data_IF_841532737112
#
_entry.id   IF_841532737112
#
_cell.length_a   1.000
_cell.length_b   1.000
_cell.length_c   1.000
_cell.angle_alpha   90.00
_cell.angle_beta   90.00
_cell.angle_gamma   90.00
#
_symmetry.space_group_name_H-M   'P 1'
#
loop_
_entity.id
_entity.type
_entity.pdbx_description
1 polymer ?
#
# COMPACT_ATOMS: atom_id res chain seq x y z
N UNK A 1 -8.12 12.83 -5.89
CA UNK A 1 -7.91 11.31 -4.84
C UNK A 1 -6.89 10.74 -5.10
N UNK A 2 -5.70 10.42 -4.87
CA UNK A 2 -4.56 9.78 -4.69
C UNK A 2 -4.16 8.68 -3.71
N UNK A 3 -3.57 7.35 -4.33
CA UNK A 3 -3.72 6.08 -3.48
C UNK A 3 -2.04 6.22 -3.03
N UNK A 4 -1.87 6.05 -1.70
CA UNK A 4 -0.53 5.70 -1.10
C UNK A 4 -0.59 4.53 -1.30
N UNK A 5 1.05 3.63 -2.21
CA UNK A 5 1.18 2.44 -1.59
C UNK A 5 2.35 2.43 -0.60
N UNK A 6 2.66 1.29 0.17
CA UNK A 6 3.73 1.41 0.87
C UNK A 6 3.70 -0.59 0.97
N UNK A 7 5.43 -1.20 0.88
CA UNK A 7 5.63 -2.27 0.83
C UNK A 7 6.99 -2.44 1.47
N UNK A 8 6.86 -3.78 2.40
CA UNK A 8 8.17 -3.94 2.91
C UNK A 8 8.50 -3.69 4.16
N UNK A 9 9.37 -3.14 4.98
CA UNK A 9 9.86 -3.24 6.64
C UNK A 9 9.88 -1.70 6.45
N UNK A 10 10.65 -1.05 5.19
CA UNK A 10 11.47 -0.29 5.39
C UNK A 10 10.31 1.32 4.58
N UNK A 11 9.12 0.93 4.38
CA UNK A 11 8.21 1.66 3.40
C UNK A 11 8.17 1.97 1.88
N UNK A 12 8.71 1.24 1.66
CA UNK A 12 9.28 1.35 0.22
C UNK A 12 7.54 1.59 -0.51
N UNK A 13 7.33 2.73 -1.11
CA UNK A 13 6.04 3.17 -1.94
C UNK A 13 6.08 4.24 -2.44
N UNK A 14 4.77 4.77 -3.55
CA UNK A 14 4.65 6.01 -4.01
C UNK A 14 3.38 6.25 -3.72
N UNK A 15 2.94 7.70 -4.39
CA UNK A 15 2.10 8.54 -4.06
C UNK A 15 1.16 8.72 -5.66
N UNK A 16 0.07 8.00 -6.20
CA UNK A 16 -0.14 8.30 -7.53
C UNK A 16 -1.44 8.19 -7.71
N UNK A 17 -2.28 8.81 -8.39
CA UNK A 17 -3.89 9.35 -8.83
C UNK A 17 -4.78 7.94 -9.60
N UNK A 18 -3.72 6.82 -9.73
CA UNK A 18 -4.17 6.06 -10.95
C UNK A 18 -4.06 4.95 -9.95
N UNK A 19 -5.39 4.24 -9.72
CA UNK A 19 -5.26 2.92 -8.82
C UNK A 19 -4.71 1.91 -9.95
N UNK A 20 -4.44 1.33 -11.47
CA UNK A 20 -3.74 0.27 -11.79
C UNK A 20 -2.37 0.68 -11.74
N UNK A 21 -1.94 2.03 -11.45
CA UNK A 21 -0.42 1.93 -11.35
C UNK A 21 0.18 2.08 -9.88
N UNK A 22 -0.72 2.35 -8.93
CA UNK A 22 -0.37 2.04 -7.55
C UNK A 22 -0.57 0.41 -7.53
N UNK A 23 -1.68 -0.27 -7.67
CA UNK A 23 -1.21 -1.96 -7.57
C UNK A 23 -0.54 -2.26 -8.43
N UNK A 24 0.34 -1.99 -9.24
CA UNK A 24 1.28 -2.05 -9.71
C UNK A 24 2.73 -1.91 -9.00
N UNK A 25 2.67 -0.49 -8.79
CA UNK A 25 4.01 -0.43 -7.90
C UNK A 25 3.75 -1.04 -6.27
N UNK A 26 2.75 -1.68 -5.95
CA UNK A 26 2.84 -2.58 -4.71
C UNK A 26 3.04 -3.78 -5.30
N UNK A 27 3.01 -4.74 -6.80
CA UNK A 27 3.31 -5.60 -6.64
C UNK A 27 4.91 -5.75 -7.00
N UNK A 28 5.51 -4.33 -7.76
CA UNK A 28 6.53 -4.14 -8.18
C UNK A 28 7.75 -4.25 -6.54
N UNK A 29 7.01 -3.06 -5.58
CA UNK A 29 7.97 -2.88 -4.79
C UNK A 29 8.72 -4.51 -3.95
N UNK A 30 6.84 -5.09 -3.68
CA UNK A 30 7.00 -6.90 -3.19
C UNK A 30 7.78 -7.76 -3.52
N UNK A 31 7.86 -7.58 -5.31
CA UNK A 31 8.84 -8.31 -6.60
C UNK A 31 9.99 -8.89 -6.03
N UNK A 32 10.71 -7.46 -5.42
CA UNK A 32 12.22 -7.80 -5.11
C UNK A 32 12.28 -8.07 -3.83
N UNK A 33 11.09 -8.80 -3.35
CA UNK A 33 11.23 -9.20 -1.59
C UNK A 33 11.53 -10.62 -1.29
N UNK A 34 12.06 -11.55 -1.07
CA UNK A 34 11.88 -12.70 -0.23
C UNK A 34 10.75 -12.39 0.37
N UNK A 35 10.45 -12.31 1.18
CA UNK A 35 9.24 -12.19 1.89
C UNK A 35 9.09 -10.71 2.36
N UNK A 36 7.36 -10.42 2.71
CA UNK A 36 7.37 -8.73 2.94
C UNK A 36 5.63 -8.70 2.85
N UNK A 37 5.38 -7.54 3.20
CA UNK A 37 3.69 -6.88 3.16
C UNK A 37 3.69 -5.61 2.79
N UNK A 38 2.78 -5.44 2.08
CA UNK A 38 2.41 -4.02 1.47
C UNK A 38 0.96 -3.57 1.56
N UNK A 39 0.70 -2.71 1.40
CA UNK A 39 -0.81 -1.97 1.79
C UNK A 39 -0.98 -0.52 0.63
N UNK A 40 -2.42 -0.68 -0.08
CA UNK A 40 -2.94 0.49 -0.69
C UNK A 40 -4.00 1.03 -0.04
N UNK A 41 -3.54 2.28 0.03
CA UNK A 41 -4.53 3.06 0.85
C UNK A 41 -5.20 4.34 -0.14
N UNK A 42 -6.50 5.12 0.60
CA UNK A 42 -6.80 6.27 0.06
C UNK A 42 -6.25 7.73 0.42
N UNK A 43 -5.40 8.21 -0.20
CA UNK A 43 -5.54 9.54 0.58
C UNK A 43 -6.11 10.68 -0.53
N UNK A 44 -6.13 11.90 0.18
CA UNK A 44 -6.27 13.28 -0.30
C UNK A 44 -6.09 14.08 0.31
N UNK A 45 -5.45 14.58 -0.25
CA UNK A 45 -4.60 16.34 0.28
C UNK A 45 -5.82 17.04 0.96
N UNK A 46 -5.78 17.17 2.64
CA UNK A 46 -6.48 17.85 3.28
C UNK A 46 -6.65 19.34 2.94
N UNK A 47 -7.90 20.18 2.78
CA UNK A 47 -8.19 21.30 2.16
C UNK A 47 -8.16 22.40 3.37
N UNK A 48 -7.87 21.60 4.74
CA UNK A 48 -8.11 22.28 6.11
C UNK A 48 -6.72 22.19 6.42
N UNK A 49 -5.66 20.98 6.40
CA UNK A 49 -4.89 21.00 7.27
C UNK A 49 -3.62 20.77 6.39
N UNK A 50 -2.11 21.20 6.79
CA UNK A 50 -1.25 20.23 5.92
C UNK A 50 -0.50 18.52 6.04
N UNK A 51 -1.03 18.49 5.06
CA UNK A 51 -1.03 16.84 4.75
C UNK A 51 -1.62 16.21 4.16
N UNK A 52 -1.77 14.76 4.52
CA UNK A 52 -2.69 13.80 3.21
C UNK A 52 -3.53 13.82 4.55
N UNK A 53 -4.79 13.34 4.34
CA UNK A 53 -6.08 12.53 4.98
C UNK A 53 -6.12 10.82 4.41
N UNK A 54 -5.88 10.44 4.94
CA UNK A 54 -5.87 9.07 4.91
C UNK A 54 -7.11 8.11 4.96
N UNK A 55 -7.69 7.42 4.03
CA UNK A 55 -8.89 6.70 3.92
C UNK A 55 -8.62 5.23 4.26
N UNK A 56 -9.45 4.04 4.47
CA UNK A 56 -9.70 3.02 5.00
C UNK A 56 -8.53 2.19 3.48
N UNK A 57 -7.72 0.94 4.18
CA UNK A 57 -6.95 0.16 3.10
C UNK A 57 -8.01 0.23 2.37
N UNK A 58 -7.81 -0.21 1.11
CA UNK A 58 -8.49 -0.65 -0.09
C UNK A 58 -7.51 -2.27 -0.26
N UNK A 59 -6.35 -2.59 -0.64
CA UNK A 59 -5.60 -3.43 -0.73
C UNK A 59 -4.65 -3.61 0.31
N UNK A 60 -4.30 -4.79 1.02
CA UNK A 60 -3.28 -5.74 1.56
C UNK A 60 -2.75 -6.34 0.45
N UNK A 61 -1.15 -6.77 0.28
CA UNK A 61 -0.46 -7.67 -0.43
C UNK A 61 0.42 -8.43 0.77
N UNK A 62 0.51 -9.45 0.94
CA UNK A 62 1.72 -10.46 1.18
C UNK A 62 2.27 -11.17 0.25
N UNK A 63 3.13 -11.64 0.21
CA UNK A 63 4.58 -12.33 -0.34
C UNK A 63 5.43 -12.68 0.45
N UNK A 64 5.18 -14.57 0.27
CA UNK A 64 5.77 -15.26 1.22
C UNK A 64 6.72 -16.23 0.16
N UNK A 65 7.77 -16.84 0.40
CA UNK A 65 8.09 -17.64 -0.69
C UNK A 65 8.20 -17.53 -1.88
N UNK A 66 8.42 -16.35 -2.50
CA UNK A 66 8.18 -15.95 -3.53
C UNK A 66 6.69 -16.01 -4.72
N UNK A 67 5.63 -16.18 -3.82
CA UNK A 67 4.35 -16.06 -3.87
C UNK A 67 3.32 -14.63 -3.38
N UNK A 68 3.01 -14.04 -3.83
CA UNK A 68 2.64 -12.84 -3.69
C UNK A 68 0.56 -13.00 -3.65
N UNK A 69 0.03 -12.78 -2.68
CA UNK A 69 -1.54 -12.69 -2.03
C UNK A 69 -1.78 -11.43 -2.27
N UNK A 70 -2.91 -11.23 -2.96
CA UNK A 70 -3.58 -9.69 -2.84
C UNK A 70 -4.95 -10.19 -1.80
N UNK A 71 -5.16 -9.36 -1.18
CA UNK A 71 -6.39 -9.22 -0.46
C UNK A 71 -7.05 -7.65 -0.68
N UNK A 72 -8.11 -8.23 -0.57
CA UNK A 72 -9.40 -6.62 -1.11
C UNK A 72 -9.78 -6.37 0.23
N UNK A 73 -9.47 -5.28 0.71
CA UNK A 73 -10.35 -4.33 2.07
C UNK A 73 -8.60 -5.36 3.28
N UNK A 74 -8.10 -4.74 4.23
CA UNK A 74 -8.07 -5.68 5.19
C UNK A 74 -7.94 -4.68 6.65
N UNK A 75 -7.54 -5.10 7.75
CA UNK A 75 -7.33 -4.15 8.90
C UNK A 75 -5.47 -4.87 8.88
N UNK A 76 -4.59 -3.38 8.80
CA UNK A 76 -3.21 -4.23 8.92
C UNK A 76 -3.84 -3.87 10.85
N UNK A 77 -3.68 -5.39 11.05
CA UNK A 77 -2.88 -5.99 12.40
C UNK A 77 -1.87 -5.33 13.09
N UNK A 78 -2.12 -3.92 13.50
CA UNK A 78 -0.61 -3.60 14.23
C UNK A 78 -0.69 -4.67 15.41
N UNK A 79 0.11 -5.38 15.25
CA UNK A 79 0.74 -6.48 16.58
C UNK A 79 1.90 -5.45 17.42
N UNK A 80 0.78 -4.87 18.46
CA UNK A 80 1.44 -4.53 19.42
C UNK A 80 2.51 -5.55 20.30
#
# INVERSE_FOLDING_TARGET
>A
MVWEVEAGDRGVGGVTDNLFVAQKELLDALYGLGTGRGRMRYARLSFIHVGYVYGPIVVTAHRKDGVTVLVAGGTWESTL
#
